data_IF_691555101731
#
_entry.id   IF_691555101731
#
_cell.length_a   1.000
_cell.length_b   1.000
_cell.length_c   1.000
_cell.angle_alpha   90.00
_cell.angle_beta   90.00
_cell.angle_gamma   90.00
#
_symmetry.space_group_name_H-M   'P 1'
#
loop_
_entity.id
_entity.type
_entity.pdbx_description
1 polymer ?
#
# COMPACT_ATOMS: atom_id res chain seq x y z
N UNK A 1 4.15 4.01 -19.05
CA UNK A 1 3.32 3.06 -17.56
C UNK A 1 2.86 4.23 -16.90
N UNK A 2 1.85 4.73 -16.44
CA UNK A 2 1.10 5.51 -15.63
C UNK A 2 1.07 4.68 -14.57
N UNK A 3 1.73 4.93 -13.54
CA UNK A 3 1.00 3.59 -11.89
C UNK A 3 0.34 4.45 -11.44
N UNK A 4 -1.19 4.16 -11.00
CA UNK A 4 -2.13 3.98 -10.73
C UNK A 4 -1.70 5.29 -9.15
N UNK A 5 -1.61 6.33 -8.81
CA UNK A 5 -1.21 7.01 -7.62
C UNK A 5 -2.59 6.71 -6.61
N UNK A 6 -2.14 6.78 -5.13
CA UNK A 6 -3.70 7.08 -4.58
C UNK A 6 -2.89 7.81 -3.12
N UNK A 7 -3.81 8.76 -3.16
CA UNK A 7 -3.26 10.03 -2.20
C UNK A 7 -4.29 10.12 -0.88
N UNK A 8 -5.37 9.45 -0.76
CA UNK A 8 -6.43 9.65 0.48
C UNK A 8 -8.10 9.89 -0.39
N UNK A 9 -8.32 8.65 -0.85
CA UNK A 9 -9.82 8.84 -1.08
C UNK A 9 -11.14 8.87 0.25
N UNK A 10 -12.05 9.56 0.49
CA UNK A 10 -12.86 9.07 1.30
C UNK A 10 -13.76 8.64 0.52
N UNK A 11 -14.13 8.45 -0.43
CA UNK A 11 -14.63 7.60 -1.22
C UNK A 11 -14.43 6.15 -1.56
N UNK A 12 -15.14 5.03 -1.29
CA UNK A 12 -14.78 4.10 -1.34
C UNK A 12 -14.63 2.97 -2.34
N UNK A 13 -15.66 3.58 -3.69
CA UNK A 13 -15.25 3.42 -4.88
C UNK A 13 -14.21 4.27 -5.26
N UNK A 14 -13.60 4.89 -5.40
CA UNK A 14 -12.36 5.35 -5.54
C UNK A 14 -11.20 4.64 -4.94
N UNK A 15 -11.14 4.58 -4.10
CA UNK A 15 -10.13 3.25 -3.46
C UNK A 15 -10.66 2.07 -4.54
N UNK A 16 -11.67 1.37 -4.32
CA UNK A 16 -11.77 0.25 -5.32
C UNK A 16 -11.30 0.57 -6.66
N UNK A 17 -11.61 1.41 -7.42
CA UNK A 17 -11.40 1.16 -8.44
C UNK A 17 -9.51 1.50 -8.83
N UNK A 18 -8.96 2.40 -7.82
CA UNK A 18 -7.53 2.06 -7.69
C UNK A 18 -7.12 0.69 -7.43
N UNK A 19 -7.87 0.26 -6.51
CA UNK A 19 -7.57 -1.63 -6.18
C UNK A 19 -7.56 -2.35 -7.54
N UNK A 20 -8.51 -2.28 -8.49
CA UNK A 20 -8.69 -2.76 -9.72
C UNK A 20 -7.52 -2.55 -10.47
N UNK A 21 -7.28 -1.16 -10.80
CA UNK A 21 -6.39 -1.04 -11.66
C UNK A 21 -4.85 -1.44 -11.30
N UNK A 22 -4.54 -1.71 -10.21
CA UNK A 22 -2.97 -1.96 -9.40
C UNK A 22 -2.72 -3.35 -9.77
N UNK A 23 -4.08 -4.59 -9.16
CA UNK A 23 -4.18 -5.59 -9.74
C UNK A 23 -3.98 -6.14 -11.31
N UNK A 24 -4.70 -5.16 -12.19
CA UNK A 24 -4.69 -5.25 -13.56
C UNK A 24 -2.88 -5.14 -13.76
N UNK A 25 -1.95 -3.99 -13.30
CA UNK A 25 -1.16 -4.34 -13.45
C UNK A 25 0.11 -5.31 -13.04
N UNK A 26 -0.18 -6.07 -11.83
CA UNK A 26 0.32 -7.05 -11.38
C UNK A 26 0.15 -8.07 -11.83
N UNK A 27 -0.79 -7.97 -12.70
CA UNK A 27 -1.46 -9.24 -13.27
C UNK A 27 -0.53 -9.19 -14.80
N UNK A 28 -0.16 -7.99 -15.52
CA UNK A 28 0.15 -7.56 -16.85
C UNK A 28 1.87 -7.93 -16.34
N UNK A 29 2.62 -7.61 -14.86
CA UNK A 29 3.86 -8.02 -15.03
C UNK A 29 4.54 -8.95 -14.20
N UNK A 30 3.20 -10.02 -14.19
CA UNK A 30 3.44 -11.06 -13.71
C UNK A 30 4.42 -10.85 -11.99
N UNK A 31 3.44 -9.94 -11.46
CA UNK A 31 4.26 -9.99 -9.92
C UNK A 31 3.90 -10.93 -9.53
N UNK A 32 4.56 -11.57 -8.32
CA UNK A 32 4.91 -12.57 -7.07
C UNK A 32 4.13 -12.04 -6.15
N UNK A 33 3.19 -12.77 -5.34
CA UNK A 33 2.13 -12.71 -4.31
C UNK A 33 3.04 -11.52 -2.97
N UNK A 34 4.23 -11.77 -2.52
CA UNK A 34 5.21 -11.44 -1.58
C UNK A 34 5.76 -10.11 -2.45
N UNK A 35 5.72 -9.68 -3.46
CA UNK A 35 6.10 -8.56 -4.15
C UNK A 35 4.92 -7.41 -4.22
N UNK A 36 3.59 -7.78 -4.20
CA UNK A 36 2.58 -7.11 -4.46
C UNK A 36 2.09 -6.14 -3.32
N UNK A 37 2.16 -6.32 -2.00
CA UNK A 37 1.96 -5.36 -1.08
C UNK A 37 3.15 -4.18 -1.26
N UNK A 38 4.62 -4.75 -1.14
CA UNK A 38 5.54 -3.70 -1.05
C UNK A 38 5.46 -2.75 -2.43
N UNK A 39 5.00 -3.23 -3.86
CA UNK A 39 4.51 -2.51 -4.64
C UNK A 39 3.20 -1.22 -4.70
N UNK A 40 2.45 -1.91 -4.14
CA UNK A 40 1.68 -1.16 -3.72
C UNK A 40 1.20 0.31 -2.96
N UNK A 41 2.34 -0.79 -2.08
CA UNK A 41 2.53 0.37 -1.03
C UNK A 41 3.59 1.75 -2.00
N UNK A 42 4.49 1.11 -2.93
CA UNK A 42 4.86 2.35 -3.60
C UNK A 42 4.28 3.28 -4.20
N UNK A 43 2.80 3.53 -4.43
CA UNK A 43 2.23 3.91 -5.17
C UNK A 43 1.07 4.99 -4.12
N UNK A 44 1.58 4.35 -3.28
CA UNK A 44 0.75 5.78 -1.73
C UNK A 44 1.45 6.82 -2.52
N UNK A 45 0.61 7.86 -1.92
CA UNK A 45 1.18 9.36 -1.87
C UNK A 45 0.46 10.26 -0.67
N UNK A 46 1.11 11.19 -0.33
CA UNK A 46 0.49 11.92 0.42
C UNK A 46 -0.06 11.91 1.32
N UNK A 47 -1.33 11.54 2.12
CA UNK A 47 -1.53 11.43 3.33
C UNK A 47 -2.19 10.14 3.69
N UNK A 48 -2.13 9.00 2.26
CA UNK A 48 -2.43 7.41 2.45
C UNK A 48 -0.82 6.94 2.54
N UNK A 49 0.36 7.34 1.92
CA UNK A 49 1.55 7.09 2.65
C UNK A 49 2.01 7.69 3.66
N UNK A 50 1.73 8.74 4.35
CA UNK A 50 2.16 8.62 5.38
C UNK A 50 1.09 8.00 6.49
N UNK A 51 0.24 7.31 6.20
CA UNK A 51 -0.78 6.88 7.24
C UNK A 51 -0.12 5.31 7.40
N UNK A 52 0.39 4.82 5.93
CA UNK A 52 0.61 3.11 6.01
C UNK A 52 2.07 3.29 6.64
N UNK A 53 3.29 4.42 6.28
CA UNK A 53 4.19 4.62 6.89
C UNK A 53 3.82 4.77 8.54
N UNK A 54 3.03 5.28 9.02
CA UNK A 54 3.02 5.42 10.88
C UNK A 54 2.03 4.20 11.24
N UNK A 55 1.37 2.74 10.39
CA UNK A 55 1.01 1.50 10.47
C UNK A 55 1.95 0.84 10.80
N UNK A 56 2.94 0.81 9.82
CA UNK A 56 4.41 0.22 9.86
C UNK A 56 5.12 0.14 11.31
N UNK A 57 5.21 1.81 11.46
CA UNK A 57 5.71 2.23 12.50
C UNK A 57 5.34 0.96 14.10
N UNK A 58 3.96 1.61 13.94
CA UNK A 58 2.94 1.01 15.12
C UNK A 58 3.37 -0.73 15.52
N UNK A 59 3.14 -0.94 14.25
CA UNK A 59 2.77 -2.60 13.94
C UNK A 59 4.49 -3.02 14.32
N UNK A 60 5.31 -2.99 13.85
CA UNK A 60 6.88 -3.06 14.30
C UNK A 60 7.78 -2.10 15.95
N UNK A 61 6.78 -1.29 16.19
CA UNK A 61 6.52 -0.88 17.71
C UNK A 61 6.53 -2.39 18.79
N UNK A 62 5.20 -2.24 18.66
CA UNK A 62 4.48 -3.02 19.54
C UNK A 62 5.33 -4.75 19.75
N UNK A 63 6.50 -5.13 18.80
CA UNK A 63 7.46 -6.14 18.79
C UNK A 63 8.60 -5.92 19.83
N UNK A 64 9.04 -4.91 20.43
CA UNK A 64 9.56 -4.37 21.40
C UNK A 64 9.20 -3.88 22.74
N UNK A 65 8.80 -5.04 23.42
CA UNK A 65 9.01 -4.55 24.70
C UNK A 65 9.60 -5.85 25.67
N UNK A 66 10.81 -5.62 25.93
CA UNK A 66 12.05 -6.27 26.61
C UNK A 66 11.34 -7.76 27.22
N UNK A 67 12.64 -8.71 26.73
CA UNK A 67 13.64 -9.53 27.56
C UNK A 67 14.86 -9.44 27.56
N UNK A 68 14.30 -8.06 29.38
CA UNK A 68 15.72 -8.29 30.15
C UNK A 68 15.25 -8.92 31.77
#
# INVERSE_FOLDING_TARGET
MLLPSFKEESDPLLAESWMREIEKIFRAIRCADENKVTLATYMLQERADVWWASLLRTRFEDGAVDVA
#
